data_IF_689389814571
#
_entry.id   IF_689389814571
#
_cell.length_a   1.000
_cell.length_b   1.000
_cell.length_c   1.000
_cell.angle_alpha   90.00
_cell.angle_beta   90.00
_cell.angle_gamma   90.00
#
_symmetry.space_group_name_H-M   'P 1'
#
loop_
_entity.id
_entity.type
_entity.pdbx_description
1 polymer ?
#
# COMPACT_ATOMS: atom_id res chain seq x y z
N UNK A 1 27.38 35.72 12.89
CA UNK A 1 27.34 35.01 11.50
C UNK A 1 27.02 34.01 11.29
N UNK A 2 28.52 32.96 10.91
CA UNK A 2 28.70 31.86 11.24
C UNK A 2 27.96 30.90 11.67
N UNK A 3 27.52 30.99 12.82
CA UNK A 3 26.76 30.63 13.63
C UNK A 3 25.37 30.23 13.00
N UNK A 4 24.15 30.60 12.69
CA UNK A 4 23.35 30.83 12.04
C UNK A 4 23.12 29.75 10.85
N UNK A 5 24.42 29.30 10.25
CA UNK A 5 24.46 28.41 8.84
C UNK A 5 24.47 27.39 10.10
N UNK A 6 24.84 26.79 11.18
CA UNK A 6 25.13 25.71 11.59
C UNK A 6 23.60 24.79 11.87
N UNK A 7 22.85 26.09 12.52
CA UNK A 7 21.35 25.70 12.47
C UNK A 7 20.48 24.94 11.24
N UNK A 8 20.77 25.79 10.35
CA UNK A 8 19.95 25.05 9.22
C UNK A 8 20.42 23.96 8.93
N UNK A 9 21.67 22.97 8.96
CA UNK A 9 22.16 22.12 8.74
C UNK A 9 21.59 21.01 9.81
N UNK A 10 21.21 21.32 11.11
CA UNK A 10 20.69 20.37 11.72
C UNK A 10 19.13 19.77 11.95
N UNK A 11 18.50 21.36 11.49
CA UNK A 11 16.82 20.77 10.85
C UNK A 11 16.52 19.95 9.73
N UNK A 12 17.97 19.78 8.48
CA UNK A 12 17.68 19.41 7.63
C UNK A 12 17.95 17.57 7.91
N UNK A 13 18.82 17.43 8.78
CA UNK A 13 18.95 16.03 9.29
C UNK A 13 17.82 15.58 9.52
N UNK A 14 17.37 16.16 10.62
CA UNK A 14 15.89 15.49 11.60
C UNK A 14 14.36 15.08 10.26
N UNK A 15 15.07 15.95 9.15
CA UNK A 15 13.74 15.34 8.19
C UNK A 15 13.37 14.13 7.83
N UNK A 16 15.02 13.86 7.05
CA UNK A 16 15.46 12.82 6.45
C UNK A 16 14.95 11.18 7.40
N UNK A 17 15.18 10.98 8.58
CA UNK A 17 14.62 10.32 9.18
C UNK A 17 13.14 9.81 9.65
N UNK A 18 12.58 10.84 9.04
CA UNK A 18 10.87 10.79 9.98
C UNK A 18 10.21 9.78 8.38
N UNK A 19 10.51 9.54 7.26
CA UNK A 19 10.43 8.92 6.36
C UNK A 19 11.23 7.59 5.88
N UNK A 20 11.62 6.81 7.20
CA UNK A 20 12.45 5.95 7.22
C UNK A 20 11.37 4.23 6.91
N UNK A 21 10.33 4.43 7.11
CA UNK A 21 9.73 3.23 6.80
C UNK A 21 8.23 3.68 5.61
N UNK A 22 8.26 4.47 5.34
CA UNK A 22 7.19 4.60 4.35
C UNK A 22 7.67 4.87 2.94
N UNK A 23 7.51 4.31 1.88
CA UNK A 23 8.42 3.89 0.73
C UNK A 23 7.51 5.05 -0.55
N UNK A 24 6.40 5.80 0.24
CA UNK A 24 5.68 6.27 -0.66
C UNK A 24 4.68 5.56 -2.06
N UNK A 25 4.49 6.27 -3.39
CA UNK A 25 3.79 6.00 -3.97
C UNK A 25 5.24 4.78 -5.17
N UNK A 26 4.47 3.71 -5.17
CA UNK A 26 5.34 2.88 -6.19
C UNK A 26 4.07 2.41 -7.58
N UNK A 27 4.91 1.76 -8.49
CA UNK A 27 3.88 1.21 -9.96
C UNK A 27 3.56 -0.54 -9.10
N UNK A 28 2.71 -1.00 -9.41
CA UNK A 28 2.31 -1.97 -8.72
C UNK A 28 3.22 -3.11 -9.27
N UNK A 29 3.68 -2.99 -10.71
CA UNK A 29 4.96 -4.24 -11.44
C UNK A 29 6.17 -4.16 -10.37
N UNK A 30 6.44 -3.08 -10.03
CA UNK A 30 7.68 -2.59 -9.29
C UNK A 30 8.00 -3.75 -8.17
N UNK A 31 6.51 -3.68 -7.40
CA UNK A 31 6.02 -4.36 -6.10
C UNK A 31 6.79 -5.90 -6.89
N UNK A 32 5.40 -5.86 -7.56
CA UNK A 32 5.46 -7.61 -7.62
C UNK A 32 6.96 -7.91 -8.64
N UNK A 33 7.91 -7.31 -9.02
CA UNK A 33 9.04 -7.79 -9.69
C UNK A 33 9.89 -7.51 -8.28
N UNK A 34 9.39 -7.01 -7.41
CA UNK A 34 11.01 -6.97 -6.12
C UNK A 34 10.15 -7.49 -4.91
N UNK A 35 9.18 -8.57 -4.73
CA UNK A 35 8.84 -8.47 -3.45
C UNK A 35 9.32 -9.12 -2.22
N UNK A 36 10.43 -9.48 -2.17
CA UNK A 36 11.67 -9.30 -1.23
C UNK A 36 12.07 -8.07 -0.47
N UNK A 37 12.37 -6.93 -1.43
CA UNK A 37 12.63 -5.37 -1.14
C UNK A 37 11.75 -4.96 -0.40
N UNK A 38 10.29 -5.30 -0.86
CA UNK A 38 9.21 -4.44 -0.69
C UNK A 38 8.36 -5.68 0.90
N UNK A 39 9.20 -6.77 1.32
CA UNK A 39 8.23 -7.40 2.20
C UNK A 39 7.91 -6.70 3.35
N UNK A 40 7.04 -6.62 4.22
CA UNK A 40 6.57 -5.62 5.49
C UNK A 40 7.16 -4.38 5.34
N UNK A 41 6.84 -3.64 4.01
CA UNK A 41 6.79 -2.34 3.80
C UNK A 41 5.45 -1.99 3.25
N UNK A 42 5.52 -0.88 3.90
CA UNK A 42 4.24 0.28 3.47
C UNK A 42 4.57 1.00 2.26
N UNK A 43 3.54 0.97 1.20
CA UNK A 43 4.13 1.68 -0.20
C UNK A 43 2.52 2.41 -0.09
N UNK A 44 1.97 2.97 -1.20
CA UNK A 44 0.86 3.52 -2.00
C UNK A 44 1.17 3.36 -3.55
N UNK A 45 0.22 2.50 -3.65
CA UNK A 45 -0.52 2.32 -5.23
C UNK A 45 -1.50 3.06 -5.76
N UNK A 46 -1.78 3.63 -6.44
CA UNK A 46 -2.93 4.32 -6.76
C UNK A 46 -3.05 3.96 -8.90
N UNK A 47 -4.47 3.66 -8.44
CA UNK A 47 -5.21 2.73 -9.84
C UNK A 47 -6.96 3.21 -9.90
N UNK A 48 -7.08 1.63 -10.51
CA UNK A 48 -8.39 1.22 -10.67
C UNK A 48 -9.09 -0.33 -10.49
N UNK A 49 -10.03 0.23 -9.41
CA UNK A 49 -10.26 -1.30 -9.08
C UNK A 49 -11.03 -1.92 -9.76
N UNK A 50 -10.18 -3.06 -9.98
CA UNK A 50 -11.20 -4.24 -11.00
C UNK A 50 -11.87 -4.93 -10.86
N UNK A 51 -12.05 -5.60 -9.39
CA UNK A 51 -13.00 -6.66 -9.00
C UNK A 51 -12.66 -6.27 -7.86
N UNK A 52 -14.14 -6.45 -6.63
CA UNK A 52 -14.32 -6.78 -5.48
C UNK A 52 -15.26 -7.61 -5.00
N UNK A 53 -14.68 -8.05 -3.83
CA UNK A 53 -15.99 -9.51 -2.97
C UNK A 53 -15.22 -9.50 -1.73
N UNK A 54 -15.97 -9.95 -1.38
CA UNK A 54 -16.29 -9.99 0.42
C UNK A 54 -15.81 -11.40 0.53
N UNK A 55 -15.06 -12.03 1.72
CA UNK A 55 -14.77 -13.49 2.16
C UNK A 55 -15.82 -14.07 3.16
N UNK A 56 -16.76 -15.07 2.80
CA UNK A 56 -17.57 -15.26 4.04
C UNK A 56 -16.94 -16.03 5.34
N UNK A 57 -18.15 -15.45 6.25
CA UNK A 57 -17.82 -15.66 7.72
C UNK A 57 -16.58 -14.76 8.23
N UNK A 58 -16.11 -13.92 7.62
CA UNK A 58 -14.87 -13.23 8.42
C UNK A 58 -15.17 -11.80 7.81
N UNK A 59 -14.62 -10.78 8.33
CA UNK A 59 -14.65 -9.44 8.32
C UNK A 59 -13.48 -8.77 7.30
N UNK A 60 -13.08 -9.71 6.84
CA UNK A 60 -11.92 -9.26 5.62
C UNK A 60 -12.60 -9.13 3.88
N UNK A 61 -12.44 -8.17 3.01
CA UNK A 61 -13.03 -7.75 1.80
C UNK A 61 -11.32 -7.70 1.04
N UNK A 62 -11.40 -8.03 -0.16
CA UNK A 62 -10.82 -8.08 -1.04
C UNK A 62 -11.00 -7.26 -2.33
N UNK A 63 -10.06 -6.37 -2.71
CA UNK A 63 -10.40 -6.29 -4.83
C UNK A 63 -9.10 -5.96 -5.26
N UNK A 64 -8.79 -5.77 -6.34
CA UNK A 64 -7.73 -5.69 -7.12
C UNK A 64 -8.00 -4.63 -7.71
N UNK A 65 -6.48 -3.61 -7.62
CA UNK A 65 -6.23 -2.35 -8.13
C UNK A 65 -5.47 -2.85 -9.52
N UNK A 66 -5.45 -1.82 -10.57
CA UNK A 66 -5.20 -2.09 -11.47
C UNK A 66 -4.42 -0.09 -12.00
N UNK A 67 -2.82 -0.42 -12.13
CA UNK A 67 -2.55 0.76 -12.32
C UNK A 67 -2.29 1.09 -14.19
N UNK A 68 -2.61 0.41 -14.62
CA UNK A 68 -2.03 -0.10 -15.74
C UNK A 68 -0.66 -0.71 -16.22
N UNK A 69 -0.11 -0.94 -15.20
CA UNK A 69 0.99 -1.42 -15.19
C UNK A 69 1.16 -3.16 -14.95
N UNK A 70 0.49 -3.29 -14.05
CA UNK A 70 -0.40 -4.39 -13.31
C UNK A 70 -1.08 -4.38 -12.64
N UNK A 71 -2.00 -5.68 -12.40
CA UNK A 71 -2.94 -5.71 -10.99
C UNK A 71 -2.38 -6.53 -9.78
N UNK A 72 -3.06 -5.60 -8.58
CA UNK A 72 -2.57 -6.02 -7.32
C UNK A 72 -3.98 -6.33 -6.22
N UNK A 73 -3.28 -7.48 -5.43
CA UNK A 73 -4.59 -7.56 -4.70
C UNK A 73 -4.67 -7.13 -3.28
N UNK A 74 -5.62 -6.30 -2.99
CA UNK A 74 -5.78 -5.08 -1.49
C UNK A 74 -6.82 -6.23 -0.75
N UNK A 75 -6.22 -6.55 0.63
CA UNK A 75 -7.13 -7.26 1.48
C UNK A 75 -7.49 -6.37 2.62
N UNK A 76 -8.38 -5.67 2.94
CA UNK A 76 -9.02 -4.53 3.76
C UNK A 76 -9.94 -5.37 5.24
N UNK A 77 -10.12 -4.73 6.00
CA UNK A 77 -10.32 -5.05 7.22
C UNK A 77 -12.04 -3.81 7.42
N UNK A 78 -11.73 -2.97 6.66
CA UNK A 78 -12.47 -1.91 6.33
C UNK A 78 -14.25 -2.44 6.37
N UNK A 79 -15.23 -2.15 6.65
CA UNK A 79 -16.72 -2.20 6.37
C UNK A 79 -17.13 -1.62 5.17
N UNK A 80 -15.93 -0.81 4.17
CA UNK A 80 -16.57 -0.05 3.13
C UNK A 80 -15.34 -0.73 1.95
N UNK A 81 -15.99 -1.10 0.95
CA UNK A 81 -15.06 -1.84 -0.11
C UNK A 81 -15.55 -0.79 -1.20
N UNK A 82 -14.05 -0.08 -1.65
CA UNK A 82 -14.69 0.12 -3.58
C UNK A 82 -15.35 -0.96 -4.26
N UNK A 83 -15.71 0.31 -4.99
CA UNK A 83 -16.94 -0.60 -5.93
C UNK A 83 -15.68 -0.92 -7.66
N UNK A 84 -16.07 -1.90 -8.29
CA UNK A 84 -15.45 -1.36 -9.65
C UNK A 84 -15.62 -0.25 -10.57
N UNK A 85 -14.64 -0.07 -10.86
CA UNK A 85 -14.58 1.30 -11.72
C UNK A 85 -13.73 2.31 -10.72
N UNK A 86 -14.06 2.29 -9.54
CA UNK A 86 -13.89 3.58 -8.85
C UNK A 86 -11.65 4.19 -8.47
N UNK A 87 -11.80 4.65 -8.53
CA UNK A 87 -10.69 5.30 -8.95
C UNK A 87 -9.78 5.53 -7.57
N UNK A 88 -8.49 4.69 -6.75
CA UNK A 88 -8.23 4.70 -5.44
C UNK A 88 -6.70 4.49 -5.51
N UNK A 89 -6.56 5.39 -4.37
CA UNK A 89 -5.22 5.35 -4.14
C UNK A 89 -4.84 4.51 -2.39
N UNK A 90 -4.48 3.43 -2.68
CA UNK A 90 -4.16 2.65 -1.59
C UNK A 90 -2.61 3.28 -1.08
N UNK A 91 -2.79 3.18 0.81
CA UNK A 91 -1.73 2.94 1.60
C UNK A 91 -1.93 1.42 1.80
N UNK A 92 -0.69 0.68 1.75
CA UNK A 92 -0.83 -0.83 2.76
C UNK A 92 0.44 -1.12 2.55
N UNK A 93 0.38 -2.47 3.44
CA UNK A 93 1.92 -3.11 4.25
C UNK A 93 1.90 -4.32 2.79
N UNK A 94 3.14 -4.51 2.22
CA UNK A 94 3.42 -5.44 1.28
C UNK A 94 3.51 -6.53 2.26
N UNK A 95 2.42 -8.01 1.89
CA UNK A 95 2.30 -9.55 2.65
C UNK A 95 2.87 -10.06 1.25
N UNK A 96 3.43 -11.30 1.18
CA UNK A 96 3.53 -12.16 0.39
C UNK A 96 2.71 -13.51 0.36
N UNK A 97 1.71 -13.88 1.69
CA UNK A 97 1.59 -14.84 1.74
C UNK A 97 0.36 -14.31 2.87
N UNK A 98 -1.28 -14.71 3.13
CA UNK A 98 -2.34 -14.53 3.72
C UNK A 98 -3.02 -15.84 3.99
N UNK A 99 -3.26 -16.61 4.92
CA UNK A 99 -4.66 -17.54 5.15
C UNK A 99 -5.78 -16.92 5.91
N UNK A 100 -6.57 -16.82 5.35
CA UNK A 100 -8.23 -15.96 5.95
C UNK A 100 -9.09 -16.91 4.91
N UNK A 101 -9.86 -16.67 6.25
CA UNK A 101 -11.78 -18.27 5.57
C UNK A 101 -10.89 -19.23 5.12
N UNK A 102 -9.95 -20.03 5.45
CA UNK A 102 -9.75 -21.11 4.82
C UNK A 102 -9.11 -21.22 3.06
N UNK A 103 -8.81 -19.56 3.23
CA UNK A 103 -8.62 -18.94 1.68
C UNK A 103 -7.09 -18.90 1.64
N UNK A 104 -6.01 -19.61 0.87
CA UNK A 104 -4.67 -18.69 0.55
C UNK A 104 -4.53 -17.78 0.07
N UNK A 105 -4.17 -16.32 0.24
CA UNK A 105 -3.78 -15.43 -0.82
C UNK A 105 -2.03 -15.40 -0.88
N UNK A 106 -1.79 -14.98 -2.18
CA UNK A 106 -0.34 -14.38 -2.07
C UNK A 106 0.14 -13.32 -2.12
N UNK A 107 1.14 -12.61 -3.30
CA UNK A 107 1.30 -10.83 -2.98
C UNK A 107 0.28 -10.20 -2.68
N UNK A 108 0.35 -9.53 -1.84
CA UNK A 108 -0.97 -8.45 -1.89
C UNK A 108 -0.90 -7.26 -0.79
N UNK A 109 -1.49 -6.12 -0.93
CA UNK A 109 -1.35 -5.46 0.51
C UNK A 109 -2.15 -5.48 1.22
N UNK A 110 -1.80 -5.31 2.60
CA UNK A 110 -2.83 -5.01 3.55
C UNK A 110 -3.09 -3.74 3.86
N UNK A 111 -4.43 -3.44 3.90
CA UNK A 111 -4.50 -1.88 3.66
C UNK A 111 -4.36 -1.21 4.98
N UNK A 112 -3.83 -0.01 5.05
CA UNK A 112 -3.98 0.91 6.11
C UNK A 112 -4.81 2.02 5.96
N UNK A 113 -4.85 2.53 4.52
CA UNK A 113 -5.81 3.49 4.10
C UNK A 113 -6.25 3.49 2.75
N UNK A 114 -7.47 4.07 2.90
CA UNK A 114 -7.79 4.52 1.29
C UNK A 114 -8.65 5.64 0.74
N UNK A 115 -7.63 6.03 -0.13
CA UNK A 115 -8.64 7.52 -0.85
C UNK A 115 -9.18 7.09 -2.12
N UNK A 116 -10.42 7.78 -1.86
CA UNK A 116 -11.51 7.54 -3.28
C UNK A 116 -10.63 9.31 -4.33
N UNK A 117 -10.51 9.17 -5.32
CA UNK A 117 -10.13 9.74 -5.75
C UNK A 117 -11.35 10.11 -6.98
#
# INVERSE_FOLDING_TARGET
MKKLILSLVIAASALSGACATALGERSISEVQHNPGKFHDKTVTVEGVVTTSFGIPLVPFKVFRVSDGSAEMLVISDDSRIPGKNARVRVRGEVQEFALIGGRSFGLHLREKSIKYM
#
